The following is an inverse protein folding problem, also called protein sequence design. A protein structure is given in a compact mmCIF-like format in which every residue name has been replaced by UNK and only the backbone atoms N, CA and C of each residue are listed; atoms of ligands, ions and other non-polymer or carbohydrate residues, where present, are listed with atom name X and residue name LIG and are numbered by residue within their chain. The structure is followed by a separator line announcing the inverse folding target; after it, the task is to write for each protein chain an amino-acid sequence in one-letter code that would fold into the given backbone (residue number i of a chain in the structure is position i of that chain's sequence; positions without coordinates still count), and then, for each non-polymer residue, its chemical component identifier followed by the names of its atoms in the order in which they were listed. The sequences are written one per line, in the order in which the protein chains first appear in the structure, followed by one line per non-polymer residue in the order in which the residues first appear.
data_IF_908892970155
#
_entry.id   IF_908892970155
#
_cell.length_a   1.000
_cell.length_b   1.000
_cell.length_c   1.000
_cell.angle_alpha   90.00
_cell.angle_beta   90.00
_cell.angle_gamma   90.00
#
_symmetry.space_group_name_H-M   'P 1'
#
loop_
_entity.id
_entity.type
_entity.pdbx_description
1 polymer ?
#
# COMPACT_ATOMS: atom_id res chain seq x y z
N UNK A 1 -16.54 23.12 -7.72
CA UNK A 1 -17.10 22.71 -8.53
C UNK A 1 -16.72 20.92 -8.32
N UNK A 2 -17.87 20.38 -9.68
CA UNK A 2 -18.31 19.14 -9.74
C UNK A 2 -17.36 17.88 -8.66
N UNK A 3 -16.07 18.26 -9.37
CA UNK A 3 -14.55 17.02 -8.63
C UNK A 3 -14.54 16.59 -7.59
N UNK A 4 -14.39 18.55 -6.71
CA UNK A 4 -14.46 18.50 -5.02
C UNK A 4 -15.16 18.01 -4.61
N UNK A 5 -16.48 18.23 -4.87
CA UNK A 5 -17.74 17.65 -4.48
C UNK A 5 -17.48 16.18 -4.05
N UNK A 6 -16.98 15.40 -5.53
CA UNK A 6 -17.22 14.01 -5.44
C UNK A 6 -15.74 13.65 -4.44
N UNK A 7 -15.24 14.40 -4.63
CA UNK A 7 -14.00 13.82 -3.96
C UNK A 7 -14.32 13.62 -2.59
N UNK A 8 -15.29 15.01 -1.68
CA UNK A 8 -15.41 14.66 -0.47
C UNK A 8 -16.71 13.55 -0.18
N UNK A 9 -17.56 13.97 -0.83
CA UNK A 9 -18.88 12.75 -0.52
C UNK A 9 -17.80 11.35 -0.53
N UNK A 10 -16.81 10.73 -1.65
CA UNK A 10 -16.04 9.62 -1.85
C UNK A 10 -14.94 9.54 -0.26
N UNK A 11 -14.16 10.53 0.58
CA UNK A 11 -13.97 10.54 1.42
C UNK A 11 -14.83 10.27 2.83
N UNK A 12 -15.95 10.88 2.49
CA UNK A 12 -17.15 10.62 3.42
C UNK A 12 -17.45 9.26 3.81
N UNK A 13 -17.67 8.88 2.56
CA UNK A 13 -17.95 7.12 2.61
C UNK A 13 -17.03 6.50 2.84
N UNK A 14 -15.40 6.72 2.63
CA UNK A 14 -14.64 5.86 2.89
C UNK A 14 -14.66 5.68 4.42
N UNK A 15 -14.47 7.03 5.29
CA UNK A 15 -14.41 7.36 6.34
C UNK A 15 -15.51 6.13 7.27
N UNK A 16 -16.86 6.39 6.89
CA UNK A 16 -17.62 5.70 7.64
C UNK A 16 -17.88 4.12 7.18
N UNK A 17 -17.55 4.07 6.01
CA UNK A 17 -17.36 2.42 5.31
C UNK A 17 -16.47 1.75 6.72
N UNK A 18 -15.16 2.39 6.57
CA UNK A 18 -13.89 1.97 7.97
C UNK A 18 -14.61 2.02 9.46
N UNK A 19 -15.26 2.63 9.55
CA UNK A 19 -15.75 3.05 11.07
C UNK A 19 -16.60 1.75 11.32
N UNK A 20 -17.99 1.65 10.12
CA UNK A 20 -18.65 0.54 10.40
C UNK A 20 -17.92 -1.03 10.38
N UNK A 21 -17.10 -0.93 9.80
CA UNK A 21 -16.40 -2.23 9.65
C UNK A 21 -15.58 -2.33 11.14
N UNK A 22 -14.53 -0.95 11.51
CA UNK A 22 -14.29 -1.55 13.03
C UNK A 22 -14.45 -2.01 13.67
N UNK A 23 -15.58 -2.16 13.52
CA UNK A 23 -16.91 -2.30 14.98
C UNK A 23 -16.79 -4.27 15.17
N UNK A 24 -17.10 -4.21 14.08
CA UNK A 24 -16.89 -6.06 13.84
C UNK A 24 -15.44 -6.14 14.05
N UNK A 25 -14.62 -5.45 13.64
CA UNK A 25 -13.14 -6.28 13.55
C UNK A 25 -13.04 -6.18 14.96
N UNK A 26 -13.45 -5.05 16.37
CA UNK A 26 -13.04 -5.01 17.60
C UNK A 26 -13.49 -5.92 17.91
N UNK A 27 -14.90 -6.84 17.83
CA UNK A 27 -15.33 -7.77 18.58
C UNK A 27 -14.36 -8.77 17.87
N UNK A 28 -14.04 -9.46 17.09
CA UNK A 28 -13.09 -10.29 15.99
C UNK A 28 -12.02 -10.56 16.88
N UNK A 29 -11.54 -9.43 17.46
CA UNK A 29 -10.01 -8.91 17.93
C UNK A 29 -10.38 -10.04 19.32
N UNK A 30 -11.43 -9.22 19.77
CA UNK A 30 -12.08 -10.03 21.27
C UNK A 30 -12.38 -11.31 21.23
N UNK A 31 -13.25 -11.83 20.75
CA UNK A 31 -12.75 -13.48 20.49
C UNK A 31 -11.76 -13.97 20.32
N UNK A 32 -10.47 -13.57 19.00
CA UNK A 32 -9.59 -14.36 19.15
C UNK A 32 -8.75 -14.52 20.26
N UNK A 33 -8.70 -13.34 21.46
CA UNK A 33 -7.89 -13.70 22.86
C UNK A 33 -8.78 -14.66 23.59
N UNK A 34 -10.29 -14.93 23.78
CA UNK A 34 -10.91 -15.44 24.29
C UNK A 34 -10.41 -17.06 23.81
N UNK A 35 -10.10 -17.38 22.42
CA UNK A 35 -10.18 -18.55 21.71
C UNK A 35 -8.49 -18.84 22.04
N UNK A 36 -7.68 -17.73 22.49
CA UNK A 36 -6.42 -18.16 22.79
C UNK A 36 -6.51 -18.63 24.42
N UNK A 37 -7.31 -18.37 24.99
CA UNK A 37 -7.59 -19.20 26.62
C UNK A 37 -7.74 -20.77 26.29
N UNK A 38 -8.73 -20.94 25.12
CA UNK A 38 -9.14 -22.43 24.89
C UNK A 38 -7.64 -22.83 24.39
N UNK A 39 -8.09 -24.66 25.03
CA UNK A 39 -6.98 -25.89 24.09
C UNK A 39 -6.87 -25.78 22.36
N UNK A 40 -7.12 -24.52 21.60
CA UNK A 40 -7.19 -24.66 19.94
C UNK A 40 -5.68 -24.69 19.63
N UNK A 41 -5.45 -25.61 18.91
CA UNK A 41 -4.33 -25.33 17.90
C UNK A 41 -3.98 -24.16 17.38
N UNK A 42 -2.34 -23.86 17.69
CA UNK A 42 -1.75 -22.52 18.04
C UNK A 42 -1.15 -22.29 16.30
N UNK A 43 -1.53 -22.92 15.20
CA UNK A 43 -1.16 -22.47 14.20
C UNK A 43 -2.85 -22.01 13.58
N UNK A 44 -3.56 -22.63 13.83
CA UNK A 44 -5.28 -22.13 13.85
C UNK A 44 -5.46 -20.42 14.41
N UNK A 45 -4.66 -20.20 15.90
CA UNK A 45 -5.02 -18.79 15.97
C UNK A 45 -4.16 -18.06 15.66
N UNK A 46 -2.46 -18.40 15.15
CA UNK A 46 -1.95 -17.44 14.07
C UNK A 46 -2.36 -17.08 12.92
N UNK A 47 -3.29 -18.01 12.05
CA UNK A 47 -3.75 -17.89 10.64
C UNK A 47 -4.87 -16.81 11.25
N UNK A 48 -5.71 -16.91 12.06
CA UNK A 48 -6.73 -16.07 11.97
C UNK A 48 -6.18 -14.67 12.16
N UNK A 49 -5.18 -14.50 13.49
CA UNK A 49 -4.13 -13.11 13.91
C UNK A 49 -4.33 -12.64 12.26
N UNK A 50 -3.20 -13.29 12.14
CA UNK A 50 -2.45 -12.88 10.49
C UNK A 50 -4.15 -11.85 9.80
N UNK A 51 -5.19 -12.30 9.27
CA UNK A 51 -6.24 -12.17 8.82
C UNK A 51 -7.07 -10.81 9.18
N UNK A 52 -6.91 -10.62 10.71
CA UNK A 52 -7.63 -9.41 11.57
C UNK A 52 -6.58 -8.13 11.30
N UNK A 53 -5.54 -8.81 11.68
CA UNK A 53 -4.60 -7.94 11.08
C UNK A 53 -4.58 -6.84 9.70
N UNK A 54 -4.86 -8.12 9.12
CA UNK A 54 -5.11 -7.59 7.01
C UNK A 54 -5.83 -6.60 7.33
N UNK A 55 -7.19 -6.89 7.82
CA UNK A 55 -8.58 -6.22 8.23
C UNK A 55 -8.30 -5.18 8.68
N UNK A 56 -7.48 -5.03 9.65
CA UNK A 56 -7.27 -3.75 10.44
C UNK A 56 -6.45 -2.74 9.46
N UNK A 57 -5.53 -3.12 9.35
CA UNK A 57 -4.45 -2.40 7.88
C UNK A 57 -5.61 -1.70 7.16
N UNK A 58 -6.88 -2.49 6.27
CA UNK A 58 -7.44 -1.99 5.47
C UNK A 58 -8.53 -1.03 5.84
N UNK A 59 -8.64 -1.12 6.98
CA UNK A 59 -10.15 -0.08 7.84
C UNK A 59 -8.73 1.11 7.83
N UNK A 60 -7.60 1.00 8.65
CA UNK A 60 -6.66 2.26 9.06
C UNK A 60 -6.83 2.91 7.48
N UNK A 61 -6.72 2.50 6.23
CA UNK A 61 -6.58 2.68 5.25
C UNK A 61 -7.40 3.29 4.75
N UNK A 62 -8.73 3.00 4.48
CA UNK A 62 -9.64 3.54 4.31
C UNK A 62 -10.38 5.14 5.45
N UNK A 63 -9.92 4.84 6.84
CA UNK A 63 -9.97 6.07 7.47
C UNK A 63 -9.44 7.10 7.29
N UNK A 64 -7.64 6.72 6.50
CA UNK A 64 -7.24 8.16 6.38
C UNK A 64 -7.96 8.72 5.02
N UNK A 65 -8.75 8.45 3.87
CA UNK A 65 -9.03 8.75 2.44
C UNK A 65 -9.61 10.15 2.79
N UNK A 66 -9.25 11.26 2.66
CA UNK A 66 -9.76 12.75 2.47
C UNK A 66 -9.52 13.53 3.87
N UNK A 67 -8.79 13.04 4.81
CA UNK A 67 -8.10 13.36 5.85
C UNK A 67 -6.75 13.80 5.43
N UNK A 68 -6.19 14.96 5.75
CA UNK A 68 -4.68 15.56 5.67
C UNK A 68 -3.97 14.74 6.32
N UNK A 69 -2.79 14.63 5.81
CA UNK A 69 -1.92 13.58 5.94
C UNK A 69 -0.84 14.47 7.44
N UNK A 70 -0.65 13.81 8.25
CA UNK A 70 0.92 13.89 8.73
C UNK A 70 2.17 14.07 7.90
N UNK A 71 2.83 14.91 8.02
CA UNK A 71 4.43 14.68 7.81
C UNK A 71 5.09 14.89 8.11
N UNK A 72 6.27 13.66 8.18
CA UNK A 72 7.39 13.87 8.62
C UNK A 72 8.59 13.63 7.87
N UNK A 73 9.45 14.38 8.36
CA UNK A 73 10.58 14.50 8.20
C UNK A 73 11.55 13.06 7.79
N UNK A 74 11.58 12.76 6.45
CA UNK A 74 11.70 10.99 6.31
C UNK A 74 13.26 10.82 5.19
N UNK A 75 14.09 9.37 5.50
CA UNK A 75 14.41 9.42 4.03
C UNK A 75 13.62 8.48 3.29
N UNK A 76 13.35 9.14 2.35
CA UNK A 76 12.70 8.60 0.96
C UNK A 76 13.30 7.02 0.56
N UNK A 77 14.40 6.81 0.56
CA UNK A 77 15.03 6.16 0.17
C UNK A 77 15.18 4.79 1.32
N UNK A 78 15.13 5.26 2.34
CA UNK A 78 15.09 4.25 3.49
C UNK A 78 13.70 3.54 3.34
N UNK A 79 12.77 4.23 3.48
CA UNK A 79 11.33 3.87 3.32
C UNK A 79 10.88 3.56 2.04
N UNK A 80 11.40 3.70 0.92
CA UNK A 80 10.97 2.93 -0.11
C UNK A 80 11.66 1.41 -0.27
N UNK A 81 12.87 1.49 0.55
CA UNK A 81 13.55 0.37 0.27
C UNK A 81 12.95 -0.71 1.27
N UNK A 82 12.34 -0.10 2.40
CA UNK A 82 11.69 -1.00 3.31
C UNK A 82 10.26 -1.79 2.69
N UNK A 83 9.64 -1.04 2.14
CA UNK A 83 8.54 -1.36 1.44
C UNK A 83 8.90 -2.52 0.36
N UNK A 84 9.79 -1.83 -0.59
CA UNK A 84 10.35 -2.83 -1.56
C UNK A 84 10.64 -4.34 -1.59
N UNK A 85 11.91 -4.52 -0.01
CA UNK A 85 12.13 -5.69 0.46
C UNK A 85 10.67 -6.28 1.20
N UNK A 86 10.04 -6.16 1.59
CA UNK A 86 8.85 -6.33 2.19
C UNK A 86 7.87 -7.14 1.31
N UNK A 87 8.01 -6.27 -0.26
CA UNK A 87 6.87 -6.76 -1.21
C UNK A 87 7.80 -8.13 -1.78
N UNK A 88 9.03 -7.97 -2.14
CA UNK A 88 9.77 -8.67 -2.49
C UNK A 88 9.99 -10.06 -1.62
N UNK A 89 10.17 -10.30 -0.44
CA UNK A 89 9.87 -11.30 0.46
C UNK A 89 8.55 -12.08 0.55
N UNK A 90 7.28 -11.48 -0.31
CA UNK A 90 6.32 -12.09 0.00
C UNK A 90 5.39 -12.30 -1.91
N UNK A 91 6.22 -12.19 -2.99
CA UNK A 91 6.19 -12.13 -4.47
C UNK A 91 6.88 -13.69 -4.80
N UNK A 92 6.57 -14.26 -5.56
CA UNK A 92 6.61 -14.70 -6.58
C UNK A 92 8.32 -15.04 -6.51
N UNK A 93 9.13 -15.96 -6.84
CA UNK A 93 10.80 -16.17 -7.23
C UNK A 93 10.82 -15.82 -8.99
N UNK A 94 9.60 -15.82 -9.28
CA UNK A 94 9.52 -15.74 -10.78
C UNK A 94 9.58 -14.25 -11.31
N UNK A 95 9.52 -13.22 -10.28
CA UNK A 95 9.73 -11.75 -10.48
C UNK A 95 11.28 -11.52 -10.10
N UNK A 96 12.01 -10.97 -11.08
CA UNK A 96 12.99 -10.43 -10.50
C UNK A 96 12.55 -8.97 -9.99
N UNK A 97 13.39 -8.74 -8.65
CA UNK A 97 13.54 -7.23 -8.20
C UNK A 97 15.01 -6.29 -8.13
N UNK A 98 14.39 -5.52 -8.87
CA UNK A 98 15.62 -4.42 -8.47
C UNK A 98 15.52 -3.15 -8.17
N UNK A 99 16.45 -2.47 -7.15
CA UNK A 99 16.38 -1.38 -6.51
C UNK A 99 17.47 -0.44 -6.82
N UNK A 100 17.49 0.67 -7.23
CA UNK A 100 18.49 1.99 -7.58
C UNK A 100 18.28 3.09 -6.91
N UNK A 101 19.13 3.83 -6.26
CA UNK A 101 19.44 4.44 -5.41
C UNK A 101 20.72 5.38 -5.02
N UNK A 102 20.59 6.46 -4.96
CA UNK A 102 21.80 7.15 -4.52
C UNK A 102 22.29 6.36 -3.43
N UNK A 103 23.50 6.53 -3.32
CA UNK A 103 24.39 6.21 -2.06
C UNK A 103 24.58 7.04 -0.61
N UNK A 104 23.57 7.83 -0.55
CA UNK A 104 23.12 9.22 0.66
C UNK A 104 21.61 9.21 1.06
N UNK A 105 21.36 9.54 2.09
CA UNK A 105 19.78 9.65 2.64
C UNK A 105 19.53 10.84 1.54
N UNK A 106 18.03 10.62 1.41
CA UNK A 106 17.33 12.03 1.10
C UNK A 106 16.41 11.94 1.69
N UNK A 107 15.95 13.17 2.20
CA UNK A 107 15.44 13.65 3.67
C UNK A 107 14.05 14.39 2.76
N UNK A 108 13.22 14.33 3.08
CA UNK A 108 11.50 15.08 2.61
C UNK A 108 10.38 14.58 3.76
N UNK A 109 9.47 15.74 3.19
CA UNK A 109 8.23 15.57 4.12
C UNK A 109 6.96 14.58 3.80
N UNK A 110 6.75 13.34 4.61
CA UNK A 110 6.16 12.27 3.76
C UNK A 110 5.49 12.19 5.29
N UNK A 111 4.25 11.24 4.78
CA UNK A 111 3.25 10.24 4.97
C UNK A 111 4.28 9.31 5.17
N UNK A 112 4.50 8.27 6.30
CA UNK A 112 4.89 6.67 5.54
C UNK A 112 4.36 5.88 5.52
N UNK A 113 3.20 5.76 5.88
CA UNK A 113 1.94 5.37 5.62
C UNK A 113 1.29 4.99 4.11
N UNK A 114 1.20 6.36 3.67
CA UNK A 114 0.71 7.02 2.29
C UNK A 114 1.54 6.14 1.10
N UNK A 115 3.09 6.50 1.69
CA UNK A 115 4.15 6.52 1.01
C UNK A 115 4.09 5.22 0.91
N UNK A 116 4.11 3.88 1.89
CA UNK A 116 3.94 2.66 1.85
C UNK A 116 3.11 1.73 0.90
N UNK A 117 1.77 2.99 1.33
CA UNK A 117 0.93 2.18 0.41
C UNK A 117 0.73 2.53 -1.31
N UNK A 118 1.45 3.54 -1.04
CA UNK A 118 1.87 4.38 -2.87
C UNK A 118 2.33 3.37 -3.45
N UNK A 119 4.04 2.69 -3.05
CA UNK A 119 4.66 1.62 -3.51
C UNK A 119 4.10 0.46 -3.37
N UNK A 120 3.15 0.19 -2.57
CA UNK A 120 2.71 -0.78 -2.75
C UNK A 120 1.63 -1.30 -4.27
N UNK A 121 0.53 -0.14 -3.97
CA UNK A 121 0.06 -0.42 -4.83
C UNK A 121 0.66 -0.38 -6.51
N UNK A 122 1.57 0.33 -6.84
CA UNK A 122 2.30 -0.11 -7.81
C UNK A 122 3.06 -1.01 -7.98
N UNK A 123 3.66 -1.32 -7.42
CA UNK A 123 4.16 -2.72 -7.27
C UNK A 123 3.42 -3.78 -7.50
N UNK A 124 1.90 -4.03 -6.91
CA UNK A 124 1.35 -4.58 -7.20
C UNK A 124 0.42 -5.01 -8.55
N UNK A 125 0.12 -3.69 -8.71
CA UNK A 125 -0.10 -3.15 -10.30
C UNK A 125 1.09 -3.87 -11.35
N UNK A 126 1.83 -3.53 -11.53
CA UNK A 126 3.07 -4.25 -11.67
C UNK A 126 3.05 -5.86 -12.25
N UNK A 127 2.93 -6.40 -11.27
CA UNK A 127 3.35 -7.89 -10.73
C UNK A 127 2.02 -8.55 -11.27
N UNK A 128 0.70 -7.72 -11.42
CA UNK A 128 -0.39 -8.07 -12.17
C UNK A 128 -0.68 -7.86 -13.60
N UNK A 129 0.21 -7.16 -14.14
CA UNK A 129 0.31 -6.70 -15.26
C UNK A 129 1.49 -7.67 -15.95
N UNK A 130 2.26 -8.34 -14.86
CA UNK A 130 3.23 -9.14 -15.53
C UNK A 130 2.85 -10.59 -15.13
N UNK A 131 1.75 -10.90 -15.18
CA UNK A 131 0.89 -11.79 -14.43
C UNK A 131 1.82 -12.77 -13.53
N UNK A 132 2.47 -12.26 -12.64
CA UNK A 132 3.22 -12.92 -12.05
C UNK A 132 4.36 -13.34 -11.68
N UNK A 133 5.21 -13.20 -13.44
CA UNK A 133 6.32 -13.87 -14.04
C UNK A 133 6.97 -12.20 -14.48
N UNK A 134 8.17 -11.13 -14.39
CA UNK A 134 8.91 -10.41 -15.24
C UNK A 134 9.71 -9.82 -14.06
N UNK A 135 10.33 -8.85 -14.73
CA UNK A 135 11.46 -7.98 -14.19
C UNK A 135 10.57 -6.51 -13.61
N UNK A 136 10.81 -6.03 -11.96
CA UNK A 136 10.21 -5.29 -11.55
C UNK A 136 11.30 -4.55 -11.15
N UNK A 137 11.77 -3.02 -11.50
CA UNK A 137 12.52 -2.21 -10.83
C UNK A 137 12.30 -1.25 -9.99
N UNK A 138 12.99 -0.27 -9.27
CA UNK A 138 12.48 0.99 -8.67
C UNK A 138 13.50 1.83 -8.43
N UNK A 139 13.64 2.86 -9.15
CA UNK A 139 15.07 3.60 -9.07
C UNK A 139 14.42 5.00 -8.80
N UNK A 140 15.53 5.40 -7.82
CA UNK A 140 15.41 6.85 -6.97
C UNK A 140 16.35 7.58 -8.01
N UNK A 141 16.02 9.00 -8.01
CA UNK A 141 16.64 10.02 -8.86
C UNK A 141 16.59 11.19 -7.71
N UNK A 142 17.42 11.74 -7.45
CA UNK A 142 17.61 13.31 -7.12
C UNK A 142 17.64 14.17 -8.06
N UNK A 143 16.42 14.99 -8.80
CA UNK A 143 16.75 15.78 -9.42
C UNK A 143 16.47 17.24 -8.97
N UNK A 144 16.44 18.57 -9.47
CA UNK A 144 16.51 19.82 -9.09
C UNK A 144 15.41 20.26 -7.86
N UNK A 145 14.42 20.28 -8.38
CA UNK A 145 13.69 20.98 -7.47
C UNK A 145 12.36 19.13 -7.35
N UNK A 146 12.46 18.56 -7.91
CA UNK A 146 11.79 17.17 -7.17
C UNK A 146 12.79 16.02 -6.85
N UNK A 147 12.34 14.60 -5.64
CA UNK A 147 12.96 13.56 -5.93
C UNK A 147 12.03 12.63 -7.17
N UNK A 148 12.60 12.11 -8.06
CA UNK A 148 11.67 10.81 -8.56
C UNK A 148 12.11 9.49 -8.43
N UNK A 149 11.13 8.75 -8.23
CA UNK A 149 10.66 7.38 -7.97
C UNK A 149 10.08 6.40 -9.06
N UNK A 150 10.87 6.14 -9.86
CA UNK A 150 10.44 5.34 -11.30
C UNK A 150 10.24 3.69 -10.75
N UNK A 151 8.84 3.18 -11.11
CA UNK A 151 8.63 1.95 -11.04
C UNK A 151 8.37 1.38 -12.25
N UNK A 152 9.02 0.72 -12.43
CA UNK A 152 9.31 0.13 -14.05
C UNK A 152 9.10 -1.57 -13.86
N UNK A 153 8.18 -2.29 -15.01
CA UNK A 153 7.96 -3.71 -15.07
C UNK A 153 8.12 -3.76 -16.38
N UNK A 154 7.97 -5.33 -16.70
CA UNK A 154 8.18 -6.06 -18.18
C UNK A 154 6.68 -6.38 -18.35
N UNK A 155 5.27 -6.14 -17.78
CA UNK A 155 4.06 -6.25 -18.16
C UNK A 155 3.82 -5.69 -19.71
N UNK A 156 2.17 -5.79 -19.79
CA UNK A 156 1.73 -5.54 -20.74
C UNK A 156 1.86 -3.82 -20.72
N UNK A 157 2.23 -3.20 -20.53
CA UNK A 157 1.57 -1.79 -20.12
C UNK A 157 0.50 -1.36 -20.44
N UNK A 158 0.41 -0.28 -20.41
CA UNK A 158 -0.73 0.64 -20.33
C UNK A 158 -1.51 1.10 -21.54
N UNK A 159 -2.58 0.70 -21.99
CA UNK A 159 -2.77 1.12 -23.45
C UNK A 159 -3.01 2.89 -23.52
N UNK A 160 -2.50 3.66 -24.50
CA UNK A 160 -2.48 5.05 -24.66
C UNK A 160 -3.87 5.65 -24.37
N UNK A 161 -4.72 5.06 -24.90
CA UNK A 161 -6.08 5.46 -24.97
C UNK A 161 -6.81 5.72 -23.21
N UNK A 162 -6.06 4.80 -22.50
CA UNK A 162 -6.34 4.65 -21.09
C UNK A 162 -5.48 5.23 -19.79
N UNK A 163 -4.41 6.24 -20.42
CA UNK A 163 -3.69 7.01 -19.67
C UNK A 163 -4.24 7.90 -18.56
N UNK A 164 -5.15 8.31 -19.22
CA UNK A 164 -5.67 9.52 -18.20
C UNK A 164 -7.02 8.58 -17.24
N UNK A 165 -7.64 7.57 -17.74
CA UNK A 165 -8.74 7.18 -17.04
C UNK A 165 -8.39 6.01 -15.70
N UNK A 166 -7.16 5.38 -15.58
CA UNK A 166 -6.25 4.76 -14.75
C UNK A 166 -5.87 5.88 -13.32
N UNK A 167 -6.21 6.79 -13.54
CA UNK A 167 -5.95 7.59 -12.52
C UNK A 167 -7.85 8.12 -12.22
N UNK A 168 -8.82 7.42 -12.39
CA UNK A 168 -10.41 7.55 -11.54
C UNK A 168 -10.56 6.78 -11.26
N UNK A 169 -11.43 6.93 -10.25
CA UNK A 169 -11.89 5.59 -9.09
C UNK A 169 -12.87 4.84 -9.90
N UNK A 170 -12.31 3.43 -9.82
CA UNK A 170 -12.82 2.06 -10.08
C UNK A 170 -12.21 1.45 -11.70
N UNK A 171 -11.35 2.11 -11.92
CA UNK A 171 -10.43 1.55 -13.47
C UNK A 171 -9.36 0.23 -12.19
#
# INVERSE_FOLDING_TARGET
TKMATQNKLWAGMAKETAHQIGTPLSSLIGWLELLKLENIDETTIEEIQKDINRLQTITDRFSKIGSEPVLEKRDIIAETKSSFEYLQARTSKQVSFEFRAPNKPLYVSLNPTLHSWTIENLVKNSIDAMKGKGKLSIEIVEGDAFIYITVTDSGSGIPKNKFKTVFEPGY
#
